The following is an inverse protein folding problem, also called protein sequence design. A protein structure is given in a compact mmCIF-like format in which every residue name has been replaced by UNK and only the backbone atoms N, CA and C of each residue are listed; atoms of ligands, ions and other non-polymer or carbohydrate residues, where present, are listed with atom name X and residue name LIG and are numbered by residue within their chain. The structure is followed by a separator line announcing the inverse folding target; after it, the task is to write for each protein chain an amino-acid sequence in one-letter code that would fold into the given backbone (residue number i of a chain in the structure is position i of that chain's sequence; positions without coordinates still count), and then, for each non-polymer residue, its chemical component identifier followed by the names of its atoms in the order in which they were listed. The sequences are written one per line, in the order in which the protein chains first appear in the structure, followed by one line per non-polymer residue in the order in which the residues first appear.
data_IF_581099980672
#
_entry.id   IF_581099980672
#
_cell.length_a   1.000
_cell.length_b   1.000
_cell.length_c   1.000
_cell.angle_alpha   90.00
_cell.angle_beta   90.00
_cell.angle_gamma   90.00
#
_symmetry.space_group_name_H-M   'P 1'
#
loop_
_entity.id
_entity.type
_entity.pdbx_description
1 polymer ?
#
# COMPACT_ATOMS: atom_id res chain seq x y z
N UNK A 1 -7.32 18.48 0.66
CA UNK A 1 -8.10 17.79 2.07
C UNK A 1 -7.98 16.52 2.66
N UNK A 2 -8.58 15.73 3.56
CA UNK A 2 -8.67 14.62 3.67
C UNK A 2 -8.84 13.80 3.07
N UNK A 3 -9.74 13.84 2.58
CA UNK A 3 -10.54 13.30 1.24
C UNK A 3 -9.21 12.63 0.40
N UNK A 4 -8.14 13.05 -0.10
CA UNK A 4 -7.68 13.19 -0.91
C UNK A 4 -6.59 11.71 -0.36
N UNK A 5 -6.69 11.74 1.17
CA UNK A 5 -5.49 10.61 1.98
C UNK A 5 -6.24 9.37 1.73
N UNK A 6 -8.15 9.59 2.02
CA UNK A 6 -8.75 8.46 1.81
C UNK A 6 -8.75 7.94 0.57
N UNK A 7 -8.92 8.40 -0.05
CA UNK A 7 -9.13 7.87 -1.84
C UNK A 7 -7.71 6.96 -1.67
N UNK A 8 -6.86 7.60 -1.44
CA UNK A 8 -5.29 7.29 -1.71
C UNK A 8 -4.98 5.38 -1.01
N UNK A 9 -4.92 6.10 0.13
CA UNK A 9 -5.31 4.92 1.63
C UNK A 9 -6.09 3.34 0.81
N UNK A 10 -7.80 3.69 0.32
CA UNK A 10 -8.74 2.99 -0.31
C UNK A 10 -8.21 2.38 -1.48
N UNK A 11 -7.35 2.97 -2.16
CA UNK A 11 -7.34 2.52 -3.62
C UNK A 11 -5.67 1.82 -3.47
N UNK A 12 -4.78 2.00 -2.61
CA UNK A 12 -3.99 1.19 -2.29
C UNK A 12 -4.40 -0.04 -2.09
N UNK A 13 -5.14 0.19 -0.58
CA UNK A 13 -5.86 -1.04 -0.31
C UNK A 13 -6.40 -2.65 -0.97
N UNK A 14 -7.37 -1.78 -1.67
CA UNK A 14 -7.97 -2.54 -2.53
C UNK A 14 -7.44 -3.03 -3.76
N UNK A 15 -6.04 -2.50 -4.34
CA UNK A 15 -5.36 -3.41 -5.03
C UNK A 15 -3.84 -4.18 -4.31
N UNK A 16 -3.88 -4.05 -3.14
CA UNK A 16 -3.15 -4.79 -2.35
C UNK A 16 -3.86 -6.13 -1.99
N UNK A 17 -5.24 -6.40 -2.00
CA UNK A 17 -6.44 -7.13 -1.45
C UNK A 17 -6.12 -7.48 -2.51
N UNK A 18 -6.06 -7.47 -4.37
CA UNK A 18 -5.92 -8.36 -5.47
C UNK A 18 -5.01 -8.48 -5.51
N UNK A 19 -3.89 -8.12 -5.58
CA UNK A 19 -2.55 -8.66 -5.58
C UNK A 19 -2.28 -10.11 -4.18
N UNK A 20 -2.78 -10.27 -3.44
CA UNK A 20 -2.52 -11.09 -2.31
C UNK A 20 -2.57 -12.55 -2.21
N UNK A 21 -4.04 -12.49 -3.25
CA UNK A 21 -4.03 -13.85 -3.82
C UNK A 21 -2.62 -15.07 -4.73
N UNK A 22 -1.81 -13.88 -4.85
CA UNK A 22 -0.40 -13.94 -5.18
C UNK A 22 0.61 -13.27 -4.92
N UNK A 23 1.04 -13.44 -3.67
CA UNK A 23 2.00 -12.86 -2.76
C UNK A 23 3.10 -12.40 -3.51
N UNK A 24 3.86 -12.83 -4.57
CA UNK A 24 4.89 -12.62 -5.27
C UNK A 24 4.32 -11.06 -6.21
N UNK A 25 3.42 -11.72 -6.84
CA UNK A 25 2.92 -9.86 -7.35
C UNK A 25 2.60 -8.77 -6.84
N UNK A 26 2.57 -9.02 -5.27
CA UNK A 26 3.11 -7.86 -4.61
C UNK A 26 4.43 -7.36 -4.01
N UNK A 27 5.45 -7.88 -4.35
CA UNK A 27 6.63 -7.47 -4.14
C UNK A 27 7.30 -7.17 -5.82
N UNK A 28 6.38 -6.83 -6.66
CA UNK A 28 7.01 -6.63 -8.04
C UNK A 28 7.00 -5.02 -8.47
N UNK A 29 8.21 -5.33 -9.10
CA UNK A 29 8.57 -3.35 -9.54
C UNK A 29 8.09 -3.39 -11.13
N UNK A 30 8.67 -2.32 -11.42
CA UNK A 30 8.67 -1.98 -12.83
C UNK A 30 10.06 -1.01 -13.13
N UNK A 31 10.97 -1.60 -13.62
CA UNK A 31 11.88 -0.37 -14.05
C UNK A 31 11.72 0.77 -15.44
N UNK A 32 11.76 2.08 -15.11
CA UNK A 32 11.73 3.18 -15.60
C UNK A 32 13.13 3.71 -16.13
N UNK A 33 13.76 4.25 -17.14
CA UNK A 33 14.84 5.09 -17.50
C UNK A 33 16.05 4.51 -16.11
N UNK A 34 15.90 3.88 -16.12
CA UNK A 34 17.10 2.93 -15.03
C UNK A 34 16.69 3.09 -13.09
N UNK A 35 15.09 3.18 -13.27
CA UNK A 35 14.31 3.64 -11.67
C UNK A 35 13.91 2.57 -11.93
N UNK A 36 13.47 1.67 -10.39
CA UNK A 36 12.39 0.52 -10.29
C UNK A 36 11.66 1.42 -9.27
N UNK A 37 10.16 1.14 -9.55
CA UNK A 37 9.11 2.01 -9.28
C UNK A 37 8.12 0.98 -8.79
N UNK A 38 7.62 0.66 -7.38
CA UNK A 38 6.25 -0.38 -7.04
C UNK A 38 5.15 -0.66 -8.40
N UNK A 39 4.77 -1.56 -8.31
CA UNK A 39 3.36 -1.89 -9.04
C UNK A 39 2.20 -1.82 -7.90
N UNK A 40 2.47 -2.00 -6.87
CA UNK A 40 1.15 -1.60 -5.71
C UNK A 40 1.36 -0.04 -6.06
N UNK A 41 0.36 0.52 -6.58
CA UNK A 41 0.32 2.14 -7.18
C UNK A 41 -1.10 2.69 -7.30
N UNK A 42 -1.78 3.64 -6.53
CA UNK A 42 -3.00 4.27 -7.28
C UNK A 42 -2.19 5.45 -8.08
N UNK A 43 -2.72 6.08 -8.91
CA UNK A 43 -3.11 7.88 -9.59
C UNK A 43 -4.29 8.98 -9.31
N UNK A 44 -3.68 9.95 -8.50
CA UNK A 44 -4.22 10.92 -8.14
C UNK A 44 -4.18 12.39 -8.78
N UNK A 45 -4.91 12.88 -9.44
CA UNK A 45 -4.51 14.05 -10.04
C UNK A 45 -2.81 14.37 -10.98
N UNK A 46 -2.80 12.74 -11.45
CA UNK A 46 -1.80 13.04 -12.40
C UNK A 46 -0.46 12.41 -11.49
N UNK A 47 -0.77 12.59 -10.37
CA UNK A 47 0.44 11.83 -9.60
C UNK A 47 0.37 10.46 -9.26
N UNK A 48 1.41 9.49 -9.47
CA UNK A 48 1.51 8.26 -9.15
C UNK A 48 1.98 8.57 -7.32
N UNK A 49 1.17 7.40 -6.75
CA UNK A 49 1.58 7.07 -5.80
C UNK A 49 1.84 5.49 -5.39
N UNK A 50 2.65 5.45 -4.59
CA UNK A 50 2.96 3.82 -4.88
C UNK A 50 3.81 3.39 -2.81
N UNK A 51 3.60 2.19 -2.96
CA UNK A 51 3.93 1.65 -1.77
C UNK A 51 5.32 0.92 -2.13
N UNK A 52 6.52 1.00 -1.47
CA UNK A 52 7.51 0.19 -1.58
C UNK A 52 7.38 -0.72 -1.31
N UNK A 53 7.33 -2.76 -1.49
CA UNK A 53 7.22 -3.55 -1.53
C UNK A 53 7.76 -4.48 -0.10
N UNK A 54 9.06 -3.39 -0.08
CA UNK A 54 9.55 -3.72 1.75
C UNK A 54 9.07 -3.03 2.35
N UNK A 55 8.04 -2.39 2.26
CA UNK A 55 7.31 -1.07 3.49
C UNK A 55 5.76 -1.63 3.19
N UNK A 56 5.38 -2.52 2.98
CA UNK A 56 3.83 -2.94 2.68
C UNK A 56 3.21 -3.41 4.50
N UNK A 57 4.15 -4.16 4.81
CA UNK A 57 4.14 -4.48 6.37
C UNK A 57 3.90 -3.19 7.30
N UNK A 58 4.86 -2.27 7.31
CA UNK A 58 4.82 -0.77 7.88
C UNK A 58 3.91 -0.38 7.47
N UNK A 59 3.09 -0.19 6.36
CA UNK A 59 1.92 1.01 5.67
C UNK A 59 1.05 0.23 6.29
N UNK A 60 0.55 -0.99 6.67
CA UNK A 60 -0.56 -1.88 7.16
C UNK A 60 -0.54 -1.84 8.36
N UNK A 61 0.96 -1.38 9.38
CA UNK A 61 0.62 -1.46 10.79
C UNK A 61 0.17 -0.22 11.42
N UNK A 62 0.90 0.95 10.63
CA UNK A 62 0.60 2.16 10.75
C UNK A 62 -0.92 2.70 10.38
N UNK A 63 -1.63 2.20 9.25
CA UNK A 63 -3.08 2.26 9.24
C UNK A 63 -3.93 1.64 10.38
N UNK A 64 -3.49 0.31 10.92
CA UNK A 64 -4.37 -0.08 11.84
C UNK A 64 -4.11 0.50 12.78
N UNK A 65 -2.92 1.52 13.55
CA UNK A 65 -2.98 2.16 14.53
C UNK A 65 -3.43 3.36 14.39
N UNK A 66 -4.11 3.72 13.07
CA UNK A 66 -4.57 4.98 12.92
C UNK A 66 -6.49 4.87 13.63
N UNK A 67 -6.50 3.90 13.35
CA UNK A 67 -8.20 2.99 13.99
C UNK A 67 -7.77 2.50 15.61
N UNK A 68 -6.78 1.43 15.80
CA UNK A 68 -6.62 1.58 17.05
C UNK A 68 -5.79 0.13 16.83
N UNK A 69 -4.57 0.65 17.87
CA UNK A 69 -3.21 0.03 18.47
C UNK A 69 -3.72 -1.51 19.03
N UNK A 70 -4.67 -1.74 19.50
CA UNK A 70 -5.14 -2.69 20.30
C UNK A 70 -5.50 -3.67 18.82
N UNK A 71 -6.17 -3.42 17.76
CA UNK A 71 -6.54 -4.34 16.49
C UNK A 71 -4.88 -4.64 15.57
N UNK A 72 -4.43 -4.03 15.82
CA UNK A 72 -2.52 -4.30 15.48
C UNK A 72 -2.09 -5.59 16.27
N UNK A 73 -2.11 -5.32 18.14
CA UNK A 73 -1.54 -6.59 18.60
C UNK A 73 -2.16 -8.07 18.57
N UNK A 74 -3.58 -7.87 17.96
CA UNK A 74 -4.44 -9.14 17.71
C UNK A 74 -4.26 -9.36 16.59
N UNK A 75 -4.32 -8.99 15.63
CA UNK A 75 -3.18 -9.34 14.19
C UNK A 75 -1.67 -9.97 14.20
N UNK A 76 -1.13 -9.53 15.35
CA UNK A 76 0.23 -9.90 15.62
C UNK A 76 0.72 -11.55 16.42
N UNK A 77 -0.79 -12.02 17.43
CA UNK A 77 -0.73 -13.01 17.88
C UNK A 77 -0.94 -14.23 16.98
#
# INVERSE_FOLDING_TARGET
GNIYKVDIVLSLLQNLRNRSYHWENILKTTEKNGKHYPRLTTKIENVYIGINPQKIELFLDDLIKTFDERILKYCQD
#
